data_IF_121677188834
#
_entry.id   IF_121677188834
#
_cell.length_a   1.000
_cell.length_b   1.000
_cell.length_c   1.000
_cell.angle_alpha   90.00
_cell.angle_beta   90.00
_cell.angle_gamma   90.00
#
_symmetry.space_group_name_H-M   'P 1'
#
loop_
_entity.id
_entity.type
_entity.pdbx_description
1 polymer ?
#
# COMPACT_ATOMS: atom_id res chain seq x y z
N UNK A 1 12.87 -10.71 13.12
CA UNK A 1 12.64 -11.69 13.13
C UNK A 1 11.25 -12.59 12.67
N UNK A 2 10.65 -12.23 11.19
CA UNK A 2 9.65 -12.47 10.30
C UNK A 2 10.50 -12.88 8.58
N UNK A 3 11.81 -12.91 8.54
CA UNK A 3 12.54 -13.42 7.31
C UNK A 3 12.53 -14.40 6.73
N UNK A 4 12.23 -15.75 7.85
CA UNK A 4 12.08 -17.15 7.43
C UNK A 4 10.95 -17.74 7.73
N UNK A 5 10.06 -16.77 7.41
CA UNK A 5 8.88 -17.64 7.47
C UNK A 5 7.56 -17.57 6.64
N UNK A 6 7.56 -19.31 5.92
CA UNK A 6 7.33 -20.08 5.03
C UNK A 6 5.39 -18.99 4.83
N UNK A 7 5.82 -18.16 3.91
CA UNK A 7 3.77 -17.32 3.97
C UNK A 7 2.98 -18.05 3.77
N UNK A 8 3.03 -19.39 3.09
CA UNK A 8 1.91 -20.04 2.49
C UNK A 8 1.35 -20.54 3.65
N UNK A 9 2.28 -20.69 5.07
CA UNK A 9 1.75 -21.22 6.12
C UNK A 9 1.28 -20.57 7.18
N UNK A 10 0.79 -19.12 6.80
CA UNK A 10 0.48 -18.04 8.13
C UNK A 10 -0.82 -17.88 7.64
N UNK A 11 -1.80 -18.22 8.23
CA UNK A 11 -3.26 -18.08 8.58
C UNK A 11 -3.86 -16.88 9.44
N UNK A 12 -2.93 -16.47 9.74
CA UNK A 12 -3.38 -15.21 11.42
C UNK A 12 -1.74 -14.91 11.66
N UNK A 13 -2.19 -13.80 12.48
CA UNK A 13 -0.73 -13.13 13.21
C UNK A 13 -1.49 -12.59 14.60
N UNK A 14 -1.36 -12.97 15.77
CA UNK A 14 -1.57 -12.03 16.97
C UNK A 14 -0.16 -11.80 17.53
N UNK A 15 -0.28 -9.86 17.93
CA UNK A 15 1.19 -9.87 18.53
C UNK A 15 0.48 -9.03 20.32
N UNK A 16 1.53 -9.46 21.11
CA UNK A 16 1.34 -8.58 22.25
C UNK A 16 1.39 -6.62 22.28
N UNK A 17 2.19 -6.44 21.29
CA UNK A 17 2.35 -5.14 20.98
C UNK A 17 2.15 -4.74 19.52
N UNK A 18 2.37 -3.73 19.99
CA UNK A 18 2.52 -2.54 18.45
C UNK A 18 0.85 -2.31 17.81
N UNK A 19 1.18 -1.21 16.75
CA UNK A 19 0.10 -0.30 16.62
C UNK A 19 -0.43 -0.61 14.96
N UNK A 20 -1.24 -0.34 14.29
CA UNK A 20 -1.80 -0.44 12.93
C UNK A 20 -0.80 0.08 12.12
N UNK A 21 0.23 0.60 12.57
CA UNK A 21 1.71 1.08 11.77
C UNK A 21 3.05 0.27 11.95
N UNK A 22 2.71 -0.43 12.71
CA UNK A 22 4.04 -1.75 13.44
C UNK A 22 4.48 -2.72 12.20
N UNK A 23 4.96 -3.08 11.99
CA UNK A 23 5.95 -3.68 11.31
C UNK A 23 5.02 -5.34 10.66
N UNK A 24 4.47 -5.81 11.91
CA UNK A 24 3.56 -7.08 11.97
C UNK A 24 2.03 -6.75 11.05
N UNK A 25 1.54 -5.59 11.52
CA UNK A 25 0.07 -4.71 10.55
C UNK A 25 0.40 -4.59 9.45
N UNK A 26 1.73 -4.37 8.66
CA UNK A 26 1.86 -3.52 7.44
C UNK A 26 2.56 -5.08 6.40
N UNK A 27 3.21 -6.55 7.40
CA UNK A 27 3.11 -7.49 6.71
C UNK A 27 1.41 -8.46 6.79
N UNK A 28 0.71 -8.35 7.58
CA UNK A 28 -0.33 -9.04 7.57
C UNK A 28 -1.43 -8.86 6.83
N UNK A 29 -1.24 -7.08 6.37
CA UNK A 29 -2.10 -6.57 5.36
C UNK A 29 -1.65 -6.97 4.05
N UNK A 30 -0.18 -6.85 3.76
CA UNK A 30 0.91 -7.52 2.40
C UNK A 30 0.23 -8.81 2.22
N UNK A 31 0.04 -9.55 3.23
CA UNK A 31 -0.67 -11.11 2.78
C UNK A 31 -1.98 -11.09 2.56
N UNK A 32 -2.99 -10.21 3.22
CA UNK A 32 -4.04 -10.29 2.99
C UNK A 32 -4.69 -11.20 4.06
N UNK A 33 -3.68 -11.50 5.85
CA UNK A 33 -4.15 -12.57 6.35
C UNK A 33 -4.76 -11.82 7.50
N UNK A 34 -6.01 -12.10 8.42
CA UNK A 34 -6.34 -11.67 9.94
C UNK A 34 -5.14 -11.38 10.60
N UNK A 35 -5.34 -10.30 11.29
CA UNK A 35 -3.74 -9.81 12.48
C UNK A 35 -5.25 -9.11 13.58
N UNK A 36 -4.81 -9.37 14.96
CA UNK A 36 -5.26 -8.65 16.53
C UNK A 36 -4.22 -8.59 16.86
N UNK A 37 -3.55 -7.16 17.08
CA UNK A 37 -2.54 -6.38 17.61
C UNK A 37 -3.02 -6.43 19.11
N UNK A 38 -2.36 -6.35 19.97
CA UNK A 38 -2.34 -5.87 21.47
C UNK A 38 -3.00 -6.75 22.07
N UNK A 39 -2.54 -7.65 22.34
CA UNK A 39 -3.51 -8.82 22.96
C UNK A 39 -2.41 -9.04 23.95
N UNK A 40 -3.23 -8.81 25.03
CA UNK A 40 -2.28 -8.44 26.38
C UNK A 40 -2.27 -10.28 26.52
N UNK A 41 -1.00 -11.11 27.35
CA UNK A 41 -0.60 -11.63 27.63
C UNK A 41 -0.52 -12.89 26.27
N UNK A 42 -0.66 -12.51 25.29
CA UNK A 42 -1.07 -13.58 24.20
C UNK A 42 0.20 -14.79 24.16
N UNK A 43 1.39 -14.46 24.39
CA UNK A 43 2.55 -15.36 24.11
C UNK A 43 2.72 -16.30 25.19
N UNK A 44 1.81 -16.07 26.36
CA UNK A 44 2.01 -16.80 27.46
C UNK A 44 0.34 -17.61 27.70
N UNK A 45 -0.37 -17.12 27.56
CA UNK A 45 -1.68 -17.83 27.37
C UNK A 45 -1.94 -19.03 26.22
N UNK A 46 -1.34 -18.57 25.10
CA UNK A 46 -1.39 -19.01 23.96
C UNK A 46 -0.52 -20.51 23.80
N UNK A 47 -0.15 -21.74 23.29
CA UNK A 47 0.31 -22.90 23.48
C UNK A 47 0.82 -23.63 21.39
N UNK A 48 1.48 -23.68 21.63
CA UNK A 48 1.76 -24.15 20.85
C UNK A 48 0.75 -26.03 20.29
N UNK A 49 0.41 -25.91 19.04
CA UNK A 49 -0.63 -26.88 18.97
C UNK A 49 -2.19 -26.31 19.39
N UNK A 50 -2.11 -25.62 19.93
CA UNK A 50 -3.83 -25.07 20.64
C UNK A 50 -4.35 -24.08 19.36
N UNK A 51 -5.92 -24.83 19.27
CA UNK A 51 -6.75 -24.41 18.49
C UNK A 51 -7.20 -22.31 18.94
N UNK A 52 -7.01 -21.72 18.13
CA UNK A 52 -7.26 -20.46 18.02
C UNK A 52 -8.45 -20.26 17.06
N UNK A 53 -9.30 -19.34 17.28
CA UNK A 53 -9.77 -18.10 16.56
C UNK A 53 -9.01 -17.09 16.18
N UNK A 54 -8.79 -16.36 15.20
CA UNK A 54 -8.43 -14.77 14.98
C UNK A 54 -9.63 -14.57 13.75
N UNK A 55 -10.40 -13.07 14.78
CA UNK A 55 -10.97 -12.25 13.79
C UNK A 55 -10.11 -11.02 13.45
N UNK A 56 -9.49 -10.56 12.59
CA UNK A 56 -8.80 -9.23 11.96
C UNK A 56 -9.99 -8.39 11.99
N UNK A 57 -11.30 -8.34 11.54
CA UNK A 57 -12.48 -7.35 11.05
C UNK A 57 -12.94 -6.83 12.69
N UNK A 58 -13.30 -7.55 13.66
CA UNK A 58 -13.92 -7.84 15.04
C UNK A 58 -12.62 -7.42 15.72
N UNK A 59 -11.02 -7.44 15.52
CA UNK A 59 -10.37 -7.70 16.71
C UNK A 59 -10.66 -8.21 17.68
N UNK A 60 -10.98 -9.65 17.38
CA UNK A 60 -10.90 -10.82 18.55
C UNK A 60 -10.16 -11.87 18.63
N UNK A 61 -9.66 -12.87 19.47
CA UNK A 61 -8.97 -13.87 19.58
C UNK A 61 -10.00 -14.70 20.52
N UNK A 62 -9.67 -15.82 20.53
CA UNK A 62 -10.44 -17.01 20.81
C UNK A 62 -9.78 -17.64 21.27
N UNK A 63 -9.04 -18.48 22.68
CA UNK A 63 -8.25 -19.46 22.82
C UNK A 63 -9.44 -20.73 23.52
N UNK A 64 -9.15 -21.54 22.65
CA UNK A 64 -9.73 -23.03 23.31
C UNK A 64 -11.68 -22.59 22.93
N UNK A 65 -11.59 -22.53 21.68
CA UNK A 65 -13.41 -22.08 20.69
C UNK A 65 -13.85 -23.49 21.17
N UNK A 66 -15.13 -23.41 22.00
CA UNK A 66 -16.51 -24.16 21.58
C UNK A 66 -16.86 -24.44 20.46
N UNK A 67 -17.44 -25.75 20.27
CA UNK A 67 -17.79 -26.44 19.25
C UNK A 67 -18.70 -25.39 18.28
N UNK A 68 -19.69 -24.83 19.04
CA UNK A 68 -20.72 -23.66 18.66
C UNK A 68 -19.80 -22.46 18.42
N UNK A 69 -18.83 -22.25 19.15
CA UNK A 69 -18.02 -20.53 18.28
C UNK A 69 -16.80 -21.14 17.00
N UNK A 70 -16.86 -22.61 17.48
CA UNK A 70 -15.76 -22.90 15.76
C UNK A 70 -17.07 -22.89 14.46
N UNK A 71 -18.39 -23.47 14.73
CA UNK A 71 -19.58 -23.11 13.75
C UNK A 71 -19.38 -22.21 13.14
N UNK A 72 -19.72 -21.40 14.56
CA UNK A 72 -20.00 -19.87 14.02
C UNK A 72 -19.34 -19.50 13.05
N UNK A 73 -17.48 -18.99 13.44
CA UNK A 73 -16.83 -18.39 13.17
C UNK A 73 -15.81 -18.93 11.56
N UNK A 74 -16.78 -20.49 11.63
CA UNK A 74 -16.70 -21.55 10.61
C UNK A 74 -17.71 -20.75 9.47
N UNK A 75 -18.76 -20.49 10.04
CA UNK A 75 -20.12 -19.73 8.93
C UNK A 75 -19.54 -18.56 8.39
N UNK A 76 -18.57 -17.42 8.99
CA UNK A 76 -18.32 -16.45 9.33
C UNK A 76 -17.17 -16.85 8.13
N UNK A 77 -16.59 -17.37 7.95
CA UNK A 77 -14.92 -17.51 7.19
C UNK A 77 -15.61 -18.12 5.84
N UNK A 78 -16.51 -18.98 5.62
CA UNK A 78 -17.15 -19.37 4.73
C UNK A 78 -18.01 -18.43 3.86
N UNK A 79 -18.40 -17.20 4.71
CA UNK A 79 -19.62 -16.13 3.97
C UNK A 79 -18.28 -15.20 3.56
N UNK A 80 -17.47 -14.90 4.10
CA UNK A 80 -16.61 -13.79 3.79
C UNK A 80 -15.73 -14.09 2.92
N UNK A 81 -15.70 -15.93 2.27
CA UNK A 81 -14.95 -16.34 1.29
C UNK A 81 -15.66 -16.52 0.16
N UNK A 82 -17.06 -16.48 0.10
CA UNK A 82 -18.08 -17.09 -0.63
C UNK A 82 -18.49 -15.34 -1.48
N UNK A 83 -17.94 -14.35 -0.51
CA UNK A 83 -18.28 -12.76 -1.00
C UNK A 83 -17.04 -12.63 -1.55
N UNK A 84 -15.92 -12.85 -1.45
CA UNK A 84 -14.40 -12.42 -2.17
C UNK A 84 -14.41 -13.24 -3.18
N UNK A 85 -14.82 -14.38 -3.26
CA UNK A 85 -15.36 -15.67 -5.07
C UNK A 85 -16.22 -14.49 -5.89
N UNK A 86 -17.21 -13.91 -5.65
CA UNK A 86 -18.43 -13.64 -6.08
C UNK A 86 -17.74 -12.18 -6.94
N UNK A 87 -16.65 -11.03 -5.79
CA UNK A 87 -16.13 -9.85 -6.15
C UNK A 87 -15.12 -10.36 -7.75
N UNK A 88 -14.47 -11.58 -7.48
CA UNK A 88 -13.86 -12.54 -8.60
C UNK A 88 -14.50 -12.29 -9.72
N UNK A 89 -15.62 -12.36 -10.01
CA UNK A 89 -16.29 -12.45 -11.10
C UNK A 89 -16.86 -10.93 -12.01
N UNK A 90 -16.38 -9.79 -11.20
CA UNK A 90 -15.79 -8.34 -11.68
C UNK A 90 -15.26 -8.29 -12.11
N UNK A 91 -14.16 -9.21 -12.50
CA UNK A 91 -13.13 -8.83 -13.42
C UNK A 91 -12.95 -8.59 -14.48
N UNK A 92 -12.14 -8.09 -15.38
CA UNK A 92 -12.08 -7.59 -16.52
C UNK A 92 -13.83 -6.86 -17.00
N UNK A 93 -14.49 -6.43 -15.95
CA UNK A 93 -15.85 -5.74 -16.46
C UNK A 93 -15.10 -4.11 -16.51
N UNK A 94 -15.96 -3.46 -17.42
CA UNK A 94 -15.74 -1.85 -17.22
C UNK A 94 -16.88 -1.48 -16.04
N UNK A 95 -16.43 -0.34 -14.98
CA UNK A 95 -16.87 -0.63 -13.37
C UNK A 95 -18.40 0.67 -14.43
N UNK A 96 -19.44 0.57 -14.38
CA UNK A 96 -20.63 1.64 -14.62
C UNK A 96 -21.01 1.80 -13.64
N UNK A 97 -22.06 3.11 -13.47
CA UNK A 97 -22.97 3.16 -12.85
C UNK A 97 -24.35 2.51 -12.88
N UNK A 98 -25.47 2.87 -12.08
CA UNK A 98 -26.40 2.10 -12.67
C UNK A 98 -27.23 2.80 -13.33
N UNK A 99 -26.92 3.83 -14.28
CA UNK A 99 -27.14 4.74 -14.93
C UNK A 99 -26.73 4.63 -16.67
N UNK A 100 -25.46 3.23 -16.48
CA UNK A 100 -24.75 3.06 -17.51
C UNK A 100 -23.39 3.81 -17.70
N UNK A 101 -22.79 4.94 -16.96
CA UNK A 101 -22.12 5.69 -17.04
C UNK A 101 -20.93 4.87 -17.26
N UNK A 102 -19.45 5.33 -17.51
CA UNK A 102 -18.38 4.20 -17.85
C UNK A 102 -17.61 5.06 -16.51
N UNK A 103 -16.85 4.80 -15.34
CA UNK A 103 -15.62 5.51 -15.21
C UNK A 103 -14.40 4.06 -14.67
N UNK A 104 -13.48 4.92 -14.73
CA UNK A 104 -12.14 4.18 -14.81
C UNK A 104 -11.95 4.14 -13.49
N UNK A 105 -11.43 2.76 -12.95
CA UNK A 105 -10.93 2.89 -11.35
C UNK A 105 -9.19 2.49 -11.69
N UNK A 106 -8.79 3.87 -11.21
CA UNK A 106 -7.38 4.01 -11.26
C UNK A 106 -6.90 3.84 -9.50
N UNK A 107 -5.75 3.03 -9.36
CA UNK A 107 -4.50 2.61 -8.43
C UNK A 107 -3.95 3.65 -8.00
N UNK A 108 -3.80 3.60 -6.29
CA UNK A 108 -2.49 4.83 -6.05
C UNK A 108 -1.21 3.54 -5.47
N UNK A 109 -0.23 4.09 -5.89
CA UNK A 109 1.08 3.49 -5.95
C UNK A 109 1.94 4.62 -5.01
N UNK A 110 3.17 3.74 -4.17
CA UNK A 110 3.80 4.21 -3.16
C UNK A 110 5.67 4.14 -4.42
N UNK A 111 5.48 2.74 -5.00
CA UNK A 111 6.76 1.99 -5.20
C UNK A 111 6.49 1.97 -6.20
N UNK A 112 7.45 1.74 -7.63
CA UNK A 112 7.27 0.71 -8.53
C UNK A 112 6.52 -0.61 -8.57
N UNK A 113 6.64 -1.20 -7.63
CA UNK A 113 6.63 -2.37 -7.43
C UNK A 113 4.92 -2.90 -7.14
N UNK A 114 4.29 -1.69 -6.52
CA UNK A 114 3.15 -1.67 -6.55
C UNK A 114 1.82 -1.57 -7.34
N UNK A 115 2.86 -1.17 -8.58
CA UNK A 115 1.94 -1.59 -9.89
C UNK A 115 1.76 -2.69 -10.07
N UNK A 116 2.63 -4.18 -9.81
CA UNK A 116 2.64 -5.22 -10.06
C UNK A 116 0.87 -5.89 -9.81
N UNK A 117 0.63 -4.97 -8.22
CA UNK A 117 -0.66 -5.75 -7.61
C UNK A 117 -1.80 -4.60 -8.17
N UNK A 118 -1.52 -3.57 -8.56
CA UNK A 118 -2.61 -2.48 -9.37
C UNK A 118 -2.68 -3.30 -10.62
N UNK A 119 -2.12 -4.28 -11.45
CA UNK A 119 -2.26 -4.91 -12.44
C UNK A 119 -3.39 -6.34 -12.22
N UNK A 120 -2.67 -6.80 -10.99
CA UNK A 120 -2.98 -7.89 -10.41
C UNK A 120 -4.90 -7.72 -9.61
N UNK A 121 -4.78 -6.28 -9.34
CA UNK A 121 -6.59 -6.22 -9.16
C UNK A 121 -7.14 -5.70 -9.69
N UNK A 122 -6.72 -5.87 -10.83
CA UNK A 122 -7.46 -5.66 -11.98
C UNK A 122 -7.88 -4.12 -12.60
N UNK A 123 -6.99 -3.22 -11.79
CA UNK A 123 -7.05 -1.63 -12.01
C UNK A 123 -6.61 -1.32 -13.47
N UNK A 124 -7.24 -0.03 -14.07
CA UNK A 124 -7.63 0.05 -15.05
C UNK A 124 -6.08 1.26 -15.22
N UNK A 125 -5.56 1.61 -14.55
CA UNK A 125 -4.36 2.34 -14.70
C UNK A 125 -3.77 2.93 -13.10
N UNK A 126 -2.62 3.47 -12.84
CA UNK A 126 -2.35 4.24 -12.05
C UNK A 126 -2.78 6.01 -11.76
N UNK A 127 -3.51 6.43 -11.30
CA UNK A 127 -4.25 7.61 -10.78
C UNK A 127 -3.09 8.50 -10.15
N UNK A 128 -2.12 7.92 -8.92
CA UNK A 128 -1.28 8.37 -8.33
C UNK A 128 -0.21 7.67 -8.22
N UNK A 129 0.96 8.18 -8.45
CA UNK A 129 2.17 7.13 -8.28
C UNK A 129 2.74 8.51 -7.11
N UNK A 130 2.90 8.21 -6.13
CA UNK A 130 3.03 9.00 -4.78
C UNK A 130 4.49 9.27 -4.88
N UNK A 131 5.64 9.97 -5.46
CA UNK A 131 6.72 10.06 -5.72
C UNK A 131 7.24 10.64 -4.30
N UNK A 132 6.80 11.20 -3.35
CA UNK A 132 7.58 10.83 -1.86
C UNK A 132 8.06 10.13 -1.50
N UNK A 133 7.67 8.72 -1.83
CA UNK A 133 8.64 7.37 -1.55
C UNK A 133 9.91 7.26 -2.23
N UNK A 134 10.23 7.85 -3.11
CA UNK A 134 11.44 7.88 -3.74
C UNK A 134 12.83 8.80 -3.14
N UNK A 135 12.13 9.78 -2.22
CA UNK A 135 12.53 10.78 -1.56
C UNK A 135 13.34 10.01 0.28
N UNK A 136 12.67 9.51 0.67
CA UNK A 136 12.18 8.92 1.92
C UNK A 136 13.29 8.00 2.23
N UNK A 137 13.38 7.37 3.17
CA UNK A 137 14.27 6.77 3.89
C UNK A 137 15.56 6.50 3.32
N UNK A 138 16.30 7.85 2.49
CA UNK A 138 17.63 8.23 2.22
C UNK A 138 18.64 9.43 2.54
N UNK A 139 19.09 9.78 2.17
CA UNK A 139 20.18 10.73 2.73
C UNK A 139 20.57 12.14 1.90
N UNK A 140 19.86 11.69 0.59
CA UNK A 140 20.52 12.65 -0.85
C UNK A 140 19.42 12.65 -1.28
N UNK A 141 19.06 13.92 -1.93
CA UNK A 141 18.18 13.87 -3.28
C UNK A 141 18.16 12.66 -4.17
N UNK A 142 17.37 11.89 -4.91
CA UNK A 142 17.39 10.84 -5.73
C UNK A 142 17.98 11.46 -7.24
N UNK A 143 18.63 10.73 -7.61
CA UNK A 143 19.10 11.32 -8.96
C UNK A 143 18.34 11.00 -10.30
N UNK A 144 18.28 11.45 -11.33
CA UNK A 144 17.95 11.62 -12.61
C UNK A 144 17.13 10.26 -12.60
N UNK A 145 18.56 9.71 -12.85
CA UNK A 145 18.48 8.11 -13.37
C UNK A 145 18.01 7.29 -12.61
N UNK A 146 18.15 7.56 -11.29
CA UNK A 146 17.35 6.77 -9.90
C UNK A 146 15.71 6.89 -10.08
N UNK A 147 15.51 7.81 -10.42
CA UNK A 147 14.20 8.52 -10.78
C UNK A 147 13.15 7.89 -11.87
N UNK A 148 13.81 7.94 -13.18
CA UNK A 148 13.64 7.43 -14.51
C UNK A 148 13.81 6.03 -14.34
N UNK A 149 14.79 5.20 -13.60
CA UNK A 149 14.38 3.85 -13.63
C UNK A 149 13.24 3.35 -13.05
N UNK A 150 12.94 4.40 -11.45
CA UNK A 150 11.58 4.10 -10.83
C UNK A 150 10.00 3.83 -11.96
N UNK A 151 10.48 5.11 -12.29
CA UNK A 151 8.97 5.77 -13.48
C UNK A 151 9.06 4.75 -14.54
N UNK A 152 10.03 4.64 -15.22
CA UNK A 152 10.31 3.22 -16.68
C UNK A 152 9.91 1.81 -15.97
N UNK A 153 9.79 1.04 -14.85
CA UNK A 153 9.80 0.06 -14.40
C UNK A 153 8.69 0.05 -13.92
N UNK A 154 7.55 1.06 -13.33
CA UNK A 154 5.97 0.81 -13.20
C UNK A 154 5.35 1.13 -14.79
N UNK A 155 5.85 2.09 -15.27
CA UNK A 155 5.48 1.71 -16.93
C UNK A 155 5.61 0.87 -17.28
N UNK A 156 6.77 0.35 -17.28
CA UNK A 156 6.78 -1.17 -18.00
C UNK A 156 5.49 -2.33 -17.51
N UNK A 157 5.49 -2.50 -16.19
CA UNK A 157 4.34 -3.06 -15.52
C UNK A 157 3.00 -2.88 -16.00
N UNK A 158 2.46 -1.78 -16.15
CA UNK A 158 1.08 -0.99 -16.48
C UNK A 158 0.80 -1.62 -18.29
N UNK A 159 1.84 -1.40 -18.92
CA UNK A 159 2.24 -1.09 -20.37
C UNK A 159 0.98 -0.62 -21.07
N UNK A 160 -0.03 -0.96 -22.13
CA UNK A 160 -0.95 -0.06 -21.85
C UNK A 160 -1.92 1.03 -21.10
N UNK A 161 -1.68 0.61 -19.96
CA UNK A 161 -2.21 1.22 -18.87
C UNK A 161 -2.08 2.54 -18.16
N UNK A 162 -2.73 3.73 -18.40
CA UNK A 162 -2.64 5.07 -17.95
C UNK A 162 -1.04 4.74 -16.30
N UNK A 163 -0.30 5.86 -16.02
CA UNK A 163 0.11 6.03 -15.07
C UNK A 163 0.54 7.38 -15.35
N UNK A 164 -0.24 8.05 -13.93
CA UNK A 164 -0.06 9.17 -13.45
C UNK A 164 1.29 9.68 -11.77
N UNK A 165 1.59 10.27 -12.28
CA UNK A 165 3.06 10.56 -11.99
C UNK A 165 2.82 12.24 -11.04
N UNK A 166 2.49 11.81 -10.08
CA UNK A 166 2.74 13.31 -8.90
C UNK A 166 4.05 13.61 -9.09
N UNK A 167 4.54 14.92 -9.09
CA UNK A 167 5.78 15.74 -9.18
C UNK A 167 5.71 15.50 -7.51
N UNK A 168 6.75 15.77 -6.83
CA UNK A 168 7.31 15.76 -5.60
C UNK A 168 6.49 16.81 -4.97
N UNK A 169 5.26 16.35 -3.87
CA UNK A 169 4.50 16.84 -2.80
C UNK A 169 5.29 16.64 -1.26
N UNK A 170 6.10 16.75 -0.76
CA UNK A 170 6.54 16.97 0.78
C UNK A 170 6.51 18.21 1.15
N UNK A 171 6.55 18.47 2.19
CA UNK A 171 6.58 19.53 3.04
C UNK A 171 7.06 19.59 3.88
N UNK A 172 6.99 20.30 5.29
CA UNK A 172 7.56 20.45 7.08
C UNK A 172 6.59 19.14 7.89
N UNK A 173 5.79 18.68 7.07
CA UNK A 173 5.16 17.18 8.15
C UNK A 173 5.96 16.15 7.57
N UNK A 174 7.35 15.99 7.18
CA UNK A 174 8.14 15.26 6.69
C UNK A 174 9.54 15.38 7.28
N UNK A 175 9.55 14.74 8.07
CA UNK A 175 11.57 15.06 8.06
C UNK A 175 12.20 14.50 7.67
N UNK A 176 12.88 15.20 6.47
CA UNK A 176 13.68 15.01 5.69
C UNK A 176 14.86 16.31 5.71
N UNK A 177 15.80 16.13 6.61
CA UNK A 177 16.90 17.00 6.66
C UNK A 177 17.21 17.71 5.95
N UNK A 178 17.77 16.63 4.76
CA UNK A 178 18.84 17.11 3.48
C UNK A 178 18.02 18.17 1.87
N UNK A 179 16.37 18.17 2.29
CA UNK A 179 15.57 18.85 1.74
C UNK A 179 15.62 20.45 2.64
N UNK A 180 16.39 20.32 3.60
CA UNK A 180 15.72 21.99 4.18
C UNK A 180 14.75 22.31 4.07
N UNK A 181 13.77 21.85 4.41
CA UNK A 181 12.57 22.17 5.01
C UNK A 181 12.17 23.15 6.10
N UNK A 182 11.81 24.08 6.80
CA UNK A 182 11.25 24.68 8.23
C UNK A 182 10.05 23.87 8.56
N UNK A 183 10.33 23.55 9.70
CA UNK A 183 9.12 23.28 10.12
C UNK A 183 8.19 24.72 10.85
N UNK A 184 6.89 23.66 10.15
CA UNK A 184 5.78 25.29 9.68
C UNK A 184 4.73 24.24 10.83
N UNK A 185 3.31 25.70 11.76
CA UNK A 185 2.32 25.66 12.33
C UNK A 185 1.01 24.33 11.37
N UNK A 186 1.19 24.93 10.21
CA UNK A 186 0.46 24.31 9.36
C UNK A 186 0.97 23.70 8.00
N UNK A 187 1.93 22.79 7.94
CA UNK A 187 2.50 22.30 6.56
C UNK A 187 1.71 22.01 5.35
N UNK A 188 0.22 21.81 5.61
CA UNK A 188 -0.28 21.76 4.07
C UNK A 188 -0.37 22.99 3.92
N UNK A 189 -0.79 23.77 4.10
CA UNK A 189 -1.16 24.95 3.78
C UNK A 189 0.41 25.53 3.51
N UNK A 190 1.49 25.17 3.72
CA UNK A 190 2.55 26.31 3.87
C UNK A 190 3.23 25.74 2.73
N UNK A 191 4.87 25.89 2.70
CA UNK A 191 5.96 25.67 1.47
C UNK A 191 6.18 24.14 1.08
N UNK A 192 5.42 23.97 0.23
CA UNK A 192 5.55 22.26 0.03
C UNK A 192 5.32 21.99 -1.42
N UNK A 193 5.13 20.71 -1.88
CA UNK A 193 4.64 20.74 -3.46
C UNK A 193 5.16 21.31 -4.85
N UNK A 194 4.39 22.20 -5.23
CA UNK A 194 4.87 22.97 -6.62
C UNK A 194 5.43 23.92 -6.26
N UNK A 195 5.08 24.48 -4.89
CA UNK A 195 5.66 26.09 -4.35
C UNK A 195 7.62 26.06 -4.25
N UNK A 196 7.17 24.88 -2.97
CA UNK A 196 8.57 24.07 -3.34
C UNK A 196 9.72 24.05 -4.05
N UNK A 197 9.17 23.16 -4.98
CA UNK A 197 9.76 22.44 -6.96
C UNK A 197 9.94 24.36 -7.39
N UNK A 198 9.12 25.22 -7.12
CA UNK A 198 9.43 26.40 -8.02
C UNK A 198 10.45 26.80 -7.62
N UNK A 199 11.52 26.65 -6.30
CA UNK A 199 12.14 27.46 -5.34
C UNK A 199 13.35 26.53 -5.68
N UNK A 200 13.25 25.36 -6.12
CA UNK A 200 14.35 24.35 -6.03
C UNK A 200 13.92 23.96 -7.38
N UNK A 201 14.63 24.65 -8.37
CA UNK A 201 14.05 24.69 -10.06
C UNK A 201 15.08 23.47 -10.41
N UNK A 202 16.50 23.30 -9.70
CA UNK A 202 17.06 22.09 -10.38
C UNK A 202 16.44 20.80 -9.95
N UNK A 203 16.06 20.98 -8.85
CA UNK A 203 15.32 19.27 -8.40
C UNK A 203 14.05 19.05 -9.33
N UNK A 204 13.44 20.04 -9.25
CA UNK A 204 11.89 20.01 -10.22
C UNK A 204 12.44 19.69 -11.79
N UNK A 205 13.38 19.88 -12.23
CA UNK A 205 14.10 19.91 -13.73
C UNK A 205 14.09 18.37 -13.74
N UNK A 206 15.12 17.76 -12.51
CA UNK A 206 15.70 16.23 -12.80
C UNK A 206 14.53 15.96 -12.88
N UNK A 207 13.61 15.90 -11.76
CA UNK A 207 12.13 14.80 -11.67
C UNK A 207 11.54 15.40 -13.49
N UNK A 208 11.21 16.31 -13.70
CA UNK A 208 10.68 16.39 -14.75
C UNK A 208 11.04 15.71 -16.09
N UNK A 209 12.32 15.34 -16.21
CA UNK A 209 13.63 14.88 -17.24
C UNK A 209 13.39 13.85 -17.03
N UNK A 210 13.86 12.98 -15.70
CA UNK A 210 13.30 11.43 -15.35
C UNK A 210 11.82 11.02 -15.79
N UNK A 211 10.86 12.12 -15.58
CA UNK A 211 9.17 11.89 -16.28
C UNK A 211 9.17 11.75 -17.66
N UNK A 212 9.79 12.22 -18.66
CA UNK A 212 10.20 12.82 -19.72
C UNK A 212 10.55 11.21 -20.33
N UNK A 213 11.58 11.23 -19.73
CA UNK A 213 12.37 10.14 -20.29
C UNK A 213 12.11 8.61 -20.14
N UNK A 214 10.85 8.77 -19.21
CA UNK A 214 10.59 7.33 -18.62
C UNK A 214 9.09 7.38 -19.71
N UNK A 215 8.44 8.45 -20.46
CA UNK A 215 7.03 8.18 -20.87
C UNK A 215 7.48 7.85 -22.33
N UNK A 216 8.83 7.32 -22.73
CA UNK A 216 8.71 6.65 -23.72
C UNK A 216 8.44 4.78 -23.71
N UNK A 217 8.32 4.71 -22.69
CA UNK A 217 8.24 3.20 -21.82
C UNK A 217 7.00 2.98 -21.67
N UNK A 218 5.79 4.41 -21.76
CA UNK A 218 4.43 3.92 -21.38
C UNK A 218 3.33 4.86 -21.65
N UNK A 219 2.66 4.90 -21.41
CA UNK A 219 1.44 6.02 -21.20
C UNK A 219 1.80 7.04 -20.04
N UNK A 220 2.23 8.01 -19.46
CA UNK A 220 2.87 8.77 -18.79
C UNK A 220 2.08 10.06 -18.58
N UNK A 221 0.74 10.19 -17.95
CA UNK A 221 0.79 11.47 -17.72
C UNK A 221 1.37 12.37 -16.03
#
# INVERSE_FOLDING_TARGET
>A
MTAGINKDNIVGIITETGGKTSHSAILARALEIPAVLSVENAVTKLTNGQQVIVDGSEGIVIDSPDEVQLENYTNKRNAFLTERRELENYRGRKTVSASGEEYELFCNIGKPDDAVKAVESDGEGVGLFRTEFLFMDRNSIPTEDEQFEAYKKAALILKDKSLIIRTLDIGGDKDLPYLGLAKEENPFMGFRAIRYCLKNRDLFKTQLRAILRASAFGEIK
#
